data_IF_829620684475
#
_entry.id   IF_829620684475
#
_cell.length_a   1.000
_cell.length_b   1.000
_cell.length_c   1.000
_cell.angle_alpha   90.00
_cell.angle_beta   90.00
_cell.angle_gamma   90.00
#
_symmetry.space_group_name_H-M   'P 1'
#
loop_
_entity.id
_entity.type
_entity.pdbx_description
1 polymer ?
#
# COMPACT_ATOMS: atom_id res chain seq x y z
N UNK A 1 17.15 -2.47 -16.45
CA UNK A 1 17.56 -2.75 -15.04
C UNK A 1 18.30 -1.55 -14.22
N UNK A 2 19.21 -0.97 -14.51
CA UNK A 2 19.67 0.38 -13.83
C UNK A 2 18.48 1.28 -13.57
N UNK A 3 17.73 1.27 -14.52
CA UNK A 3 16.44 2.28 -14.59
C UNK A 3 15.41 1.94 -12.97
N UNK A 4 15.42 0.51 -13.17
CA UNK A 4 14.17 0.37 -12.09
C UNK A 4 14.97 -0.08 -10.72
N UNK A 5 16.21 -0.28 -10.77
CA UNK A 5 17.32 0.15 -9.25
C UNK A 5 17.09 1.29 -8.69
N UNK A 6 17.08 2.40 -9.65
CA UNK A 6 17.44 3.55 -9.65
C UNK A 6 15.31 4.16 -8.47
N UNK A 7 14.71 3.66 -9.60
CA UNK A 7 12.96 3.78 -9.50
C UNK A 7 13.11 3.42 -7.75
N UNK A 8 13.38 2.19 -7.46
CA UNK A 8 13.65 1.44 -5.82
C UNK A 8 14.10 2.22 -4.67
N UNK A 9 15.14 3.21 -5.22
CA UNK A 9 15.91 3.65 -3.90
C UNK A 9 14.98 4.69 -3.11
N UNK A 10 14.46 4.73 -1.70
CA UNK A 10 14.08 5.45 -1.06
C UNK A 10 14.45 6.54 -1.41
N UNK A 11 13.53 7.72 -1.26
CA UNK A 11 13.68 9.13 -1.16
C UNK A 11 13.37 10.52 -0.16
N UNK A 12 13.85 10.56 0.90
CA UNK A 12 13.66 10.96 2.03
C UNK A 12 13.00 12.23 1.99
N UNK A 13 11.89 12.61 1.70
CA UNK A 13 11.37 13.98 1.39
C UNK A 13 9.93 13.57 1.92
N UNK A 14 9.61 14.15 3.10
CA UNK A 14 7.97 14.05 3.47
C UNK A 14 7.24 15.52 2.59
N UNK A 15 7.88 16.64 2.82
CA UNK A 15 7.01 17.35 1.99
C UNK A 15 6.67 17.42 0.76
N UNK A 16 5.31 16.96 0.88
CA UNK A 16 4.99 16.96 -0.99
C UNK A 16 4.40 18.49 -1.09
N UNK A 17 4.58 19.56 -0.71
CA UNK A 17 4.48 20.76 -1.56
C UNK A 17 5.75 21.59 -2.07
N UNK A 18 6.89 20.95 -2.24
CA UNK A 18 8.28 21.19 -2.63
C UNK A 18 8.10 20.46 -4.31
N UNK A 19 8.88 21.56 -4.90
CA UNK A 19 8.58 21.57 -6.58
C UNK A 19 9.82 20.53 -6.94
N UNK A 20 9.12 19.40 -6.73
CA UNK A 20 9.67 18.52 -6.94
C UNK A 20 10.60 17.93 -8.76
N UNK A 21 9.56 18.38 -9.60
CA UNK A 21 9.36 18.82 -11.05
C UNK A 21 11.21 19.79 -11.11
N UNK A 22 11.64 20.58 -10.35
CA UNK A 22 12.56 20.88 -10.43
C UNK A 22 13.99 20.72 -9.95
N UNK A 23 13.74 19.20 -9.43
CA UNK A 23 15.03 18.94 -8.89
C UNK A 23 15.39 18.19 -9.77
N UNK A 24 16.70 17.69 -9.74
CA UNK A 24 17.44 16.62 -11.19
C UNK A 24 18.14 15.99 -9.77
N UNK A 25 18.29 14.09 -10.11
CA UNK A 25 19.37 13.65 -9.62
C UNK A 25 20.64 13.34 -10.50
N UNK A 26 21.69 13.78 -10.28
CA UNK A 26 22.87 13.48 -11.13
C UNK A 26 23.82 12.58 -10.24
N UNK A 27 24.36 11.62 -11.15
CA UNK A 27 25.35 10.47 -10.74
C UNK A 27 26.83 10.90 -11.81
N UNK A 28 27.95 10.84 -11.62
CA UNK A 28 28.69 10.82 -12.64
C UNK A 28 30.11 10.52 -11.44
N UNK A 29 30.20 8.83 -11.74
CA UNK A 29 31.31 8.24 -11.38
C UNK A 29 31.99 7.62 -12.60
N UNK A 30 33.27 7.45 -12.29
CA UNK A 30 34.22 6.67 -13.24
C UNK A 30 35.61 5.70 -13.25
N UNK A 31 35.39 4.53 -12.46
CA UNK A 31 36.41 3.46 -12.20
C UNK A 31 37.90 3.89 -12.62
N UNK A 32 38.54 4.86 -11.99
CA UNK A 32 40.39 4.58 -12.38
C UNK A 32 41.24 3.99 -11.75
N UNK A 33 40.40 3.15 -10.61
CA UNK A 33 41.81 2.30 -9.95
C UNK A 33 41.65 0.76 -10.53
N UNK A 34 41.93 -0.22 -9.94
CA UNK A 34 42.51 -1.52 -10.34
C UNK A 34 41.93 -2.35 -9.74
N UNK A 35 40.80 -1.99 -8.58
CA UNK A 35 39.76 -3.03 -8.54
C UNK A 35 38.74 -2.46 -8.19
N UNK A 36 37.52 -3.41 -8.26
CA UNK A 36 35.86 -3.12 -8.57
C UNK A 36 35.94 -2.28 -7.82
N UNK A 37 34.65 -1.14 -8.02
CA UNK A 37 34.08 0.31 -7.31
C UNK A 37 32.86 -0.05 -7.25
N UNK A 38 32.22 0.51 -5.90
CA UNK A 38 30.56 0.35 -6.24
C UNK A 38 30.05 2.28 -5.94
N UNK A 39 29.18 2.32 -7.31
CA UNK A 39 28.17 3.33 -7.23
C UNK A 39 27.31 3.26 -6.06
N UNK A 40 27.47 4.22 -5.24
CA UNK A 40 25.78 4.52 -4.17
C UNK A 40 25.43 5.47 -3.76
N UNK A 41 24.24 5.83 -3.35
CA UNK A 41 23.73 6.86 -3.10
C UNK A 41 24.32 7.54 -2.61
N UNK A 42 25.53 7.17 -2.02
CA UNK A 42 26.63 8.42 -1.35
C UNK A 42 27.61 9.38 -2.93
N UNK A 43 27.29 8.95 -3.88
CA UNK A 43 27.62 9.50 -5.55
C UNK A 43 26.64 10.11 -5.45
N UNK A 44 25.49 10.33 -5.06
CA UNK A 44 24.42 11.13 -5.64
C UNK A 44 24.44 12.99 -5.50
N UNK A 45 23.90 13.33 -6.39
CA UNK A 45 23.84 14.83 -6.32
C UNK A 45 22.53 15.09 -6.70
N UNK A 46 22.12 16.33 -5.77
CA UNK A 46 20.72 16.58 -6.76
C UNK A 46 21.06 18.25 -6.91
N UNK A 47 20.85 18.37 -7.91
CA UNK A 47 20.68 19.92 -8.94
C UNK A 47 19.29 20.32 -8.83
N UNK A 48 19.15 21.62 -8.07
CA UNK A 48 17.95 22.44 -8.84
C UNK A 48 17.84 22.84 -10.16
N UNK A 49 17.10 22.47 -11.21
CA UNK A 49 17.28 23.37 -12.41
C UNK A 49 16.66 24.55 -12.33
N UNK A 50 15.92 25.10 -11.73
CA UNK A 50 15.62 26.37 -11.85
C UNK A 50 16.46 27.57 -11.42
N UNK A 51 17.42 27.18 -10.32
CA UNK A 51 18.74 27.84 -10.13
C UNK A 51 19.91 27.67 -9.86
N UNK A 52 19.90 26.33 -10.71
CA UNK A 52 21.29 25.95 -11.28
C UNK A 52 22.38 25.17 -10.35
N UNK A 53 22.11 25.38 -8.88
CA UNK A 53 22.67 25.52 -7.75
C UNK A 53 22.43 23.56 -7.27
N UNK A 54 23.42 23.09 -6.76
CA UNK A 54 23.23 21.53 -5.78
C UNK A 54 22.98 22.18 -4.57
N UNK A 55 21.98 21.18 -3.75
CA UNK A 55 21.63 21.05 -2.45
C UNK A 55 23.09 20.69 -1.42
N UNK A 56 23.15 21.49 -0.66
CA UNK A 56 23.93 21.54 0.46
C UNK A 56 24.34 19.24 0.91
N UNK A 57 25.62 19.06 0.78
CA UNK A 57 25.89 17.99 1.36
C UNK A 57 24.69 17.36 2.40
N UNK A 58 24.78 18.38 3.61
CA UNK A 58 24.01 18.16 4.94
C UNK A 58 22.15 17.74 4.11
N UNK A 59 21.50 18.57 3.64
CA UNK A 59 20.09 18.59 3.49
C UNK A 59 20.43 16.81 2.10
N UNK A 60 21.37 16.89 0.92
CA UNK A 60 21.90 15.62 0.38
C UNK A 60 21.29 14.41 1.15
N UNK A 61 22.35 14.66 2.32
CA UNK A 61 22.78 13.23 3.10
C UNK A 61 20.92 13.04 4.44
N UNK A 62 20.11 13.63 4.46
CA UNK A 62 18.71 13.57 4.73
C UNK A 62 17.54 12.86 4.00
N UNK A 63 17.81 13.41 2.37
CA UNK A 63 17.31 12.80 1.55
C UNK A 63 17.73 10.95 1.01
N UNK A 64 19.30 10.96 0.94
CA UNK A 64 19.61 9.69 0.69
C UNK A 64 20.69 9.50 2.52
N UNK A 65 19.90 9.07 2.94
CA UNK A 65 20.93 8.60 4.03
C UNK A 65 21.35 7.24 4.30
N UNK A 66 22.68 7.32 4.70
CA UNK A 66 23.46 6.08 5.32
C UNK A 66 22.42 4.64 5.90
N UNK A 67 22.40 4.12 6.14
CA UNK A 67 22.27 2.79 7.03
C UNK A 67 22.17 3.25 8.23
N UNK A 68 21.59 3.10 9.59
CA UNK A 68 21.82 3.65 10.78
C UNK A 68 22.77 2.59 11.44
N UNK A 69 22.88 1.54 11.20
CA UNK A 69 23.55 0.36 11.99
C UNK A 69 24.58 0.30 10.93
N UNK A 70 24.89 0.16 9.91
CA UNK A 70 26.25 0.07 9.44
C UNK A 70 27.33 0.95 9.04
N UNK A 71 26.37 2.42 8.58
CA UNK A 71 27.11 3.66 7.77
C UNK A 71 26.98 3.60 6.13
N UNK A 72 26.67 2.16 5.82
CA UNK A 72 26.91 2.15 4.27
C UNK A 72 25.77 2.69 3.78
N UNK A 73 25.76 2.92 2.18
CA UNK A 73 24.89 3.69 1.05
C UNK A 73 24.33 2.52 0.31
N UNK A 74 22.99 2.56 0.29
CA UNK A 74 22.59 1.99 -0.89
C UNK A 74 23.60 1.54 -2.31
N UNK A 75 23.65 0.05 -2.84
CA UNK A 75 24.40 -0.04 -3.78
C UNK A 75 23.50 0.04 -5.06
N UNK A 76 24.06 0.90 -5.76
CA UNK A 76 23.50 1.19 -6.70
C UNK A 76 24.03 0.59 -7.79
N UNK A 77 25.09 0.77 -8.40
CA UNK A 77 25.79 -0.09 -9.52
C UNK A 77 27.06 -0.48 -8.86
N UNK A 78 27.64 -1.17 -10.10
CA UNK A 78 29.26 -1.54 -9.80
C UNK A 78 30.27 -1.51 -10.94
N UNK A 79 31.23 -0.64 -10.99
CA UNK A 79 31.66 -0.36 -12.44
C UNK A 79 33.41 -1.33 -12.29
N UNK A 80 33.41 -2.34 -13.20
CA UNK A 80 34.70 -2.77 -13.18
C UNK A 80 36.25 -1.92 -13.70
N UNK A 81 37.25 -1.82 -13.32
CA UNK A 81 38.33 -1.49 -13.07
C UNK A 81 38.86 -1.42 -14.70
N UNK A 82 40.11 -0.75 -14.78
CA UNK A 82 40.65 -0.49 -15.88
C UNK A 82 41.54 -1.75 -16.05
N UNK A 83 41.68 -2.36 -17.55
CA UNK A 83 42.01 -3.57 -17.52
C UNK A 83 43.30 -3.12 -18.16
N UNK A 84 44.18 -2.29 -18.83
CA UNK A 84 45.24 -1.57 -19.19
C UNK A 84 45.40 -0.17 -18.63
N UNK A 85 46.30 0.26 -19.46
CA UNK A 85 46.45 2.13 -19.60
C UNK A 85 45.59 2.02 -21.17
N UNK A 86 45.37 1.36 -22.11
CA UNK A 86 44.71 1.56 -23.15
C UNK A 86 43.09 1.55 -22.86
N UNK A 87 42.51 0.18 -21.72
CA UNK A 87 41.50 0.32 -21.51
C UNK A 87 41.14 0.46 -20.24
N UNK A 88 40.05 2.01 -20.44
CA UNK A 88 39.75 2.74 -19.19
C UNK A 88 38.96 1.40 -18.91
N UNK A 89 38.61 1.88 -17.21
CA UNK A 89 37.58 1.53 -16.45
C UNK A 89 36.45 1.98 -16.50
N UNK A 90 34.96 1.18 -16.47
CA UNK A 90 33.53 1.73 -16.81
C UNK A 90 33.35 2.95 -15.53
N UNK A 91 32.15 3.88 -16.38
CA UNK A 91 32.01 4.84 -16.25
C UNK A 91 30.64 4.66 -16.31
N UNK A 92 30.18 5.43 -15.00
CA UNK A 92 28.16 5.64 -15.14
C UNK A 92 28.21 6.97 -14.72
N UNK A 93 27.56 7.91 -15.87
CA UNK A 93 26.79 9.08 -15.86
C UNK A 93 25.39 8.90 -16.01
N UNK A 94 24.60 9.58 -15.29
CA UNK A 94 22.55 9.89 -15.63
C UNK A 94 22.49 10.94 -14.95
N UNK A 95 21.41 11.55 -15.42
CA UNK A 95 20.48 12.49 -14.84
C UNK A 95 19.12 12.00 -14.78
N UNK A 96 18.45 12.53 -13.85
CA UNK A 96 16.83 11.57 -13.53
C UNK A 96 16.43 12.82 -12.91
N UNK A 97 15.40 13.37 -13.34
CA UNK A 97 14.07 14.18 -12.58
C UNK A 97 13.26 13.60 -11.71
N UNK A 98 12.71 14.36 -10.52
CA UNK A 98 12.42 13.70 -9.63
C UNK A 98 10.62 14.42 -10.26
N UNK A 99 9.94 12.98 -9.24
CA UNK A 99 8.58 13.74 -9.49
C UNK A 99 7.48 12.38 -8.30
N UNK A 100 6.17 13.28 -8.23
CA UNK A 100 5.61 12.53 -7.03
C UNK A 100 4.54 11.49 -7.90
N UNK A 101 4.54 10.35 -7.39
CA UNK A 101 3.63 9.45 -8.06
C UNK A 101 3.21 8.38 -6.93
N UNK A 102 2.04 7.50 -6.97
CA UNK A 102 1.90 6.43 -6.06
C UNK A 102 1.95 5.19 -6.19
N UNK A 103 1.60 4.00 -5.52
CA UNK A 103 2.13 2.71 -5.62
C UNK A 103 1.25 2.34 -6.87
N UNK A 104 0.00 2.67 -6.92
CA UNK A 104 -1.01 2.53 -7.93
C UNK A 104 -0.33 2.82 -9.22
N UNK A 105 0.23 3.85 -9.76
CA UNK A 105 1.04 3.71 -11.14
C UNK A 105 2.26 2.87 -11.26
N UNK A 106 3.30 2.33 -10.12
CA UNK A 106 4.17 1.35 -10.06
C UNK A 106 4.39 0.86 -8.63
N UNK A 107 4.95 0.03 -8.32
CA UNK A 107 5.11 -0.78 -6.96
C UNK A 107 6.54 -0.12 -6.41
N UNK A 108 7.31 0.30 -7.08
CA UNK A 108 8.47 1.21 -7.19
C UNK A 108 8.28 2.19 -5.67
N UNK A 109 6.83 2.69 -6.08
CA UNK A 109 6.40 4.01 -5.05
C UNK A 109 5.30 3.72 -4.32
N UNK A 110 5.90 2.46 -3.97
CA UNK A 110 5.45 2.46 -1.78
C UNK A 110 6.13 2.19 -0.90
N UNK A 111 6.17 3.08 0.00
CA UNK A 111 6.17 3.82 0.92
C UNK A 111 6.33 2.95 2.45
N UNK A 112 5.38 1.61 2.05
CA UNK A 112 5.21 0.65 3.17
C UNK A 112 5.06 -0.75 2.79
N UNK A 113 6.24 -1.40 3.99
CA UNK A 113 6.96 -2.48 3.87
C UNK A 113 5.99 -3.81 4.09
N UNK A 114 5.20 -3.75 5.04
CA UNK A 114 4.45 -4.97 5.78
C UNK A 114 2.70 -4.04 5.99
N UNK A 115 1.89 -4.10 5.59
CA UNK A 115 0.51 -3.83 5.92
C UNK A 115 -0.35 -4.77 6.08
N UNK A 116 -0.28 -5.23 7.26
CA UNK A 116 -1.56 -6.47 7.64
C UNK A 116 -2.78 -5.71 8.65
N UNK A 117 -3.81 -7.20 8.61
CA UNK A 117 -4.71 -6.76 9.97
C UNK A 117 -5.20 -8.14 10.15
N UNK A 118 -5.83 -8.09 11.23
CA UNK A 118 -6.71 -9.19 11.69
C UNK A 118 -7.36 -8.97 12.94
N UNK A 119 -8.69 -9.82 12.85
CA UNK A 119 -9.19 -9.51 14.40
C UNK A 119 -8.48 -10.12 15.35
N UNK A 120 -9.16 -8.86 16.02
CA UNK A 120 -8.35 -8.88 17.48
C UNK A 120 -9.27 -10.92 18.06
N UNK A 121 -7.94 -11.09 18.28
CA UNK A 121 -8.90 -12.50 19.27
C UNK A 121 -9.23 -12.14 20.25
N UNK A 122 -10.52 -13.58 20.56
CA UNK A 122 -11.08 -13.15 22.47
C UNK A 122 -10.55 -14.53 22.66
N UNK A 123 -9.72 -14.19 23.60
CA UNK A 123 -8.98 -15.73 24.13
C UNK A 123 -9.97 -16.15 24.83
N UNK A 124 -10.52 -16.08 26.03
CA UNK A 124 -11.59 -16.57 26.49
C UNK A 124 -12.28 -17.32 25.83
N UNK A 125 -12.84 -16.85 24.75
CA UNK A 125 -14.12 -17.72 24.01
C UNK A 125 -13.28 -18.81 23.09
N UNK A 126 -12.08 -18.29 22.55
CA UNK A 126 -10.99 -19.23 21.90
C UNK A 126 -11.14 -20.53 23.15
N UNK A 127 -10.21 -20.25 24.08
CA UNK A 127 -10.06 -21.38 25.10
C UNK A 127 -11.27 -22.01 25.21
N UNK A 128 -12.85 -21.73 25.56
CA UNK A 128 -13.65 -22.39 25.54
C UNK A 128 -14.11 -23.21 24.87
N UNK A 129 -13.74 -23.13 23.91
CA UNK A 129 -14.34 -23.53 22.30
C UNK A 129 -13.42 -24.57 22.15
N UNK A 130 -12.01 -24.43 22.67
CA UNK A 130 -11.33 -25.27 22.48
C UNK A 130 -11.00 -26.43 23.78
N UNK A 131 -11.63 -26.24 24.70
CA UNK A 131 -12.07 -27.08 25.58
C UNK A 131 -13.11 -27.94 25.17
N UNK A 132 -14.46 -27.76 24.47
CA UNK A 132 -15.44 -27.99 23.91
C UNK A 132 -14.65 -29.34 23.07
N UNK A 133 -13.86 -28.53 21.97
CA UNK A 133 -13.09 -29.68 21.03
C UNK A 133 -12.62 -30.91 21.28
N UNK A 134 -11.65 -30.44 22.71
CA UNK A 134 -10.68 -31.39 23.44
C UNK A 134 -11.42 -32.23 24.09
N UNK A 135 -13.10 -31.78 24.51
CA UNK A 135 -13.94 -33.18 24.77
C UNK A 135 -14.04 -34.18 23.54
N UNK A 136 -14.44 -33.37 22.14
CA UNK A 136 -14.97 -33.96 21.68
C UNK A 136 -13.82 -35.41 20.68
N UNK A 137 -12.98 -35.03 21.14
CA UNK A 137 -11.70 -36.00 20.57
C UNK A 137 -11.89 -37.24 20.57
N UNK A 138 -11.47 -38.51 20.17
CA UNK A 138 -11.35 -39.66 20.44
C UNK A 138 -10.10 -39.53 21.35
N UNK A 139 -10.30 -40.68 22.31
CA UNK A 139 -8.80 -41.31 23.42
C UNK A 139 -7.49 -41.42 22.66
N UNK A 140 -7.36 -41.93 21.35
CA UNK A 140 -6.47 -42.35 21.15
C UNK A 140 -5.61 -41.07 20.09
N UNK A 141 -6.57 -39.99 20.11
CA UNK A 141 -5.68 -38.59 19.70
C UNK A 141 -5.43 -38.19 20.95
N UNK A 142 -5.74 -38.20 22.15
CA UNK A 142 -4.91 -37.57 23.54
C UNK A 142 -4.00 -37.89 23.79
N UNK A 143 -3.16 -38.71 23.42
CA UNK A 143 -1.37 -38.41 23.21
C UNK A 143 -0.74 -37.44 23.49
N UNK A 144 -0.16 -37.17 24.44
CA UNK A 144 0.45 -36.10 24.75
C UNK A 144 1.10 -35.51 23.21
N UNK A 145 2.14 -35.79 22.35
CA UNK A 145 2.64 -35.74 21.28
C UNK A 145 1.23 -35.51 20.32
N UNK A 146 0.63 -35.84 19.87
CA UNK A 146 -0.29 -35.84 19.02
C UNK A 146 -1.29 -34.38 19.28
N UNK A 147 -1.88 -34.38 20.66
CA UNK A 147 -2.35 -33.38 21.33
C UNK A 147 -1.70 -31.78 21.20
N UNK A 148 -0.25 -31.64 21.00
CA UNK A 148 0.21 -30.57 20.69
C UNK A 148 -0.19 -29.93 19.82
N UNK A 149 -0.25 -30.87 18.30
CA UNK A 149 -0.06 -30.66 17.24
C UNK A 149 -1.46 -30.40 16.78
N UNK A 150 -2.67 -30.93 17.33
CA UNK A 150 -3.72 -31.06 17.18
C UNK A 150 -4.37 -29.35 18.09
N UNK A 151 -3.99 -29.41 18.97
CA UNK A 151 -3.89 -27.94 19.73
C UNK A 151 -3.28 -26.22 18.85
N UNK A 152 -2.15 -27.11 18.34
CA UNK A 152 -1.25 -26.00 17.49
C UNK A 152 -2.28 -25.26 16.03
N UNK A 153 -2.74 -26.44 15.56
CA UNK A 153 -3.74 -26.50 14.22
C UNK A 153 -5.07 -25.87 14.34
N UNK A 154 -5.85 -26.24 15.74
CA UNK A 154 -6.86 -25.15 15.88
C UNK A 154 -6.68 -23.50 16.35
N UNK A 155 -5.70 -23.83 16.55
CA UNK A 155 -5.48 -21.80 17.16
C UNK A 155 -4.97 -21.43 16.08
N UNK A 156 -4.33 -22.21 15.20
CA UNK A 156 -4.13 -21.42 13.82
C UNK A 156 -5.42 -21.14 12.80
N UNK A 157 -6.21 -21.95 13.06
CA UNK A 157 -7.64 -22.35 11.93
C UNK A 157 -8.62 -21.83 13.21
N UNK A 158 -9.47 -22.73 13.45
CA UNK A 158 -10.71 -22.81 14.08
C UNK A 158 -10.51 -21.49 15.10
N UNK A 159 -9.61 -21.25 16.13
CA UNK A 159 -9.24 -20.10 17.00
C UNK A 159 -10.30 -19.23 16.33
N UNK A 160 -9.38 -18.43 15.45
CA UNK A 160 -9.22 -17.23 14.42
C UNK A 160 -10.96 -17.12 14.19
N UNK A 161 -11.92 -18.19 14.10
CA UNK A 161 -13.20 -17.72 14.14
C UNK A 161 -13.92 -17.07 15.29
N UNK A 162 -13.57 -17.16 16.32
CA UNK A 162 -13.25 -16.13 17.69
C UNK A 162 -12.65 -15.31 17.99
N UNK A 163 -13.27 -14.04 18.02
CA UNK A 163 -12.87 -13.00 18.02
C UNK A 163 -13.86 -11.44 18.86
N UNK A 164 -13.45 -11.03 18.74
CA UNK A 164 -13.80 -9.77 19.53
C UNK A 164 -14.95 -8.90 18.39
N UNK A 165 -15.59 -8.22 18.86
CA UNK A 165 -16.59 -7.55 17.56
C UNK A 165 -16.12 -6.31 17.62
N UNK A 166 -16.17 -5.87 15.92
CA UNK A 166 -15.62 -4.47 16.30
C UNK A 166 -13.97 -4.20 16.27
N UNK A 167 -13.35 -4.79 16.80
CA UNK A 167 -12.06 -4.95 17.09
C UNK A 167 -10.58 -5.77 16.04
N UNK A 168 -9.84 -4.84 15.61
CA UNK A 168 -9.03 -5.03 14.93
C UNK A 168 -6.91 -5.14 15.30
N UNK A 169 -6.22 -5.62 15.26
CA UNK A 169 -5.20 -5.78 15.15
C UNK A 169 -4.41 -5.25 13.97
N UNK A 170 -3.36 -3.96 13.79
CA UNK A 170 -3.14 -3.78 12.71
C UNK A 170 -1.52 -3.83 12.87
N UNK A 171 -0.66 -4.25 11.86
CA UNK A 171 0.35 -3.96 11.94
C UNK A 171 0.84 -3.16 10.40
N UNK A 172 1.79 -1.95 10.28
CA UNK A 172 1.98 -1.18 9.11
C UNK A 172 3.54 -0.61 9.33
N UNK A 173 4.72 -0.99 8.37
CA UNK A 173 5.88 -0.57 8.61
C UNK A 173 6.07 -0.07 7.92
N UNK A 174 7.14 1.01 7.82
CA UNK A 174 7.29 2.21 7.04
C UNK A 174 8.84 1.42 5.91
N UNK A 175 8.88 1.65 4.51
CA UNK A 175 10.02 1.38 3.71
C UNK A 175 11.41 2.31 4.83
N UNK A 176 11.14 3.51 5.43
CA UNK A 176 12.11 4.19 6.00
C UNK A 176 11.48 5.92 5.59
N UNK A 177 10.66 6.29 4.77
CA UNK A 177 10.55 7.82 4.53
C UNK A 177 9.39 8.01 5.71
N UNK A 178 8.29 7.71 5.94
CA UNK A 178 7.38 7.99 6.47
C UNK A 178 7.72 6.99 8.09
N UNK A 179 6.96 8.28 9.58
CA UNK A 179 6.54 7.11 10.49
C UNK A 179 5.32 5.94 10.09
N UNK A 180 5.30 5.02 11.06
CA UNK A 180 3.80 4.48 11.04
C UNK A 180 2.45 4.88 11.31
N UNK A 181 2.66 5.75 12.13
CA UNK A 181 1.47 6.68 12.83
C UNK A 181 1.24 8.00 11.66
N UNK A 182 2.41 8.58 10.78
CA UNK A 182 1.90 9.68 9.92
C UNK A 182 1.85 8.67 8.49
N UNK A 183 1.96 7.72 8.64
CA UNK A 183 1.11 6.81 7.16
C UNK A 183 -0.40 6.78 7.45
N UNK A 184 -0.98 6.09 8.65
CA UNK A 184 -1.94 5.74 8.89
C UNK A 184 -2.95 7.22 8.91
N UNK A 185 -2.21 8.56 9.37
CA UNK A 185 -2.87 9.67 9.45
C UNK A 185 -3.24 9.93 7.66
N UNK A 186 -1.93 9.99 6.85
CA UNK A 186 -2.08 10.07 5.74
C UNK A 186 -2.99 9.40 5.12
N UNK A 187 -2.86 8.63 5.57
CA UNK A 187 -3.90 7.43 4.80
C UNK A 187 -5.62 7.73 5.19
N UNK A 188 -5.74 8.19 6.29
CA UNK A 188 -7.26 8.65 6.95
C UNK A 188 -7.64 10.21 6.39
N UNK A 189 -6.65 10.91 6.04
CA UNK A 189 -6.80 11.92 4.97
C UNK A 189 -7.08 12.16 3.91
N UNK A 190 -6.45 10.79 3.32
CA UNK A 190 -7.02 10.39 1.61
C UNK A 190 -8.17 9.88 1.42
N UNK A 191 -8.64 9.47 2.32
CA UNK A 191 -9.83 8.59 2.68
C UNK A 191 -10.90 9.65 2.68
N UNK A 192 -10.84 10.40 3.97
CA UNK A 192 -11.62 11.59 4.11
C UNK A 192 -11.94 12.66 2.90
N UNK A 193 -10.22 12.89 2.10
CA UNK A 193 -11.03 13.81 0.70
C UNK A 193 -11.52 13.31 -0.06
N UNK A 194 -11.20 11.87 -0.66
CA UNK A 194 -12.44 10.87 -1.36
C UNK A 194 -14.13 10.84 -0.65
N UNK A 195 -14.14 10.65 0.20
CA UNK A 195 -15.84 10.92 0.81
C UNK A 195 -15.62 11.89 0.78
N UNK A 196 -15.50 13.35 0.64
CA UNK A 196 -15.94 14.87 0.90
C UNK A 196 -15.96 14.82 -0.74
N UNK A 197 -15.30 14.70 -1.88
CA UNK A 197 -15.25 14.63 -3.39
C UNK A 197 -16.08 13.94 -3.76
N UNK A 198 -16.52 12.95 -3.32
CA UNK A 198 -17.49 11.96 -4.09
C UNK A 198 -19.25 12.48 -2.88
N UNK A 199 -19.39 13.09 -1.75
CA UNK A 199 -20.30 13.73 -1.40
C UNK A 199 -20.58 14.95 -1.98
N UNK A 200 -19.70 15.83 -2.24
CA UNK A 200 -20.12 16.74 -3.39
C UNK A 200 -20.56 16.41 -4.94
N UNK A 201 -19.80 15.82 -5.38
CA UNK A 201 -20.65 14.98 -6.73
C UNK A 201 -22.04 14.41 -6.69
N UNK A 202 -22.22 13.71 -5.94
CA UNK A 202 -23.38 12.85 -5.32
C UNK A 202 -24.45 14.71 -5.05
N UNK A 203 -24.50 15.48 -4.14
CA UNK A 203 -24.81 16.81 -3.94
C UNK A 203 -24.82 17.77 -5.55
N UNK A 204 -24.13 17.58 -5.70
CA UNK A 204 -24.19 18.38 -7.90
C UNK A 204 -24.95 17.53 -8.41
N UNK A 205 -25.18 16.31 -8.71
CA UNK A 205 -26.49 15.32 -9.55
C UNK A 205 -24.99 14.54 -10.39
N UNK A 206 -23.91 15.11 -10.21
CA UNK A 206 -22.84 14.91 -10.86
C UNK A 206 -22.29 13.26 -11.26
N UNK A 207 -22.96 12.75 -10.38
CA UNK A 207 -22.75 10.43 -9.95
C UNK A 207 -23.12 10.15 -11.55
N UNK A 208 -22.44 9.36 -12.37
CA UNK A 208 -23.02 8.34 -13.13
C UNK A 208 -23.60 7.20 -12.59
N UNK A 209 -25.04 7.34 -13.16
CA UNK A 209 -25.99 6.85 -12.51
C UNK A 209 -26.30 5.65 -13.92
N UNK A 210 -26.51 4.34 -13.90
CA UNK A 210 -27.43 3.67 -15.22
C UNK A 210 -28.28 2.49 -14.56
N UNK A 211 -29.09 1.99 -15.53
CA UNK A 211 -29.93 0.82 -14.79
C UNK A 211 -29.41 -0.30 -14.88
N UNK A 212 -29.29 -1.08 -14.09
CA UNK A 212 -27.94 -2.45 -13.91
C UNK A 212 -28.38 -3.10 -15.25
N UNK A 213 -27.60 -3.64 -16.01
CA UNK A 213 -27.71 -4.71 -17.23
C UNK A 213 -27.95 -6.06 -16.36
N UNK A 214 -28.70 -6.42 -15.46
CA UNK A 214 -29.37 -8.03 -14.54
C UNK A 214 -30.87 -7.93 -14.88
N UNK A 215 -31.15 -9.12 -14.68
CA UNK A 215 -32.78 -9.93 -14.24
C UNK A 215 -33.50 -9.22 -13.04
N UNK A 216 -32.85 -8.61 -12.14
CA UNK A 216 -33.28 -7.59 -10.87
C UNK A 216 -33.68 -6.49 -10.81
N UNK A 217 -34.90 -6.59 -10.60
CA UNK A 217 -36.13 -5.54 -11.34
C UNK A 217 -34.77 -4.05 -10.58
N UNK A 218 -35.67 -3.13 -11.00
CA UNK A 218 -35.53 -1.76 -10.21
C UNK A 218 -33.88 -1.47 -9.61
N UNK A 219 -32.61 -2.01 -10.64
CA UNK A 219 -31.31 -2.18 -10.28
C UNK A 219 -30.66 -0.84 -10.91
N UNK A 220 -29.84 -0.21 -10.41
CA UNK A 220 -28.92 0.75 -10.84
C UNK A 220 -27.45 0.78 -10.60
N UNK A 221 -26.63 0.84 -11.28
CA UNK A 221 -25.25 0.88 -11.29
C UNK A 221 -24.51 2.57 -10.96
N UNK A 222 -24.28 2.63 -9.92
CA UNK A 222 -23.57 4.17 -9.94
C UNK A 222 -21.91 3.93 -9.76
N UNK A 223 -21.42 4.27 -10.69
CA UNK A 223 -20.19 4.46 -11.29
C UNK A 223 -19.71 4.71 -10.20
N UNK A 224 -17.79 4.47 -9.63
CA UNK A 224 -17.50 4.87 -8.96
C UNK A 224 -16.11 5.38 -9.52
N UNK A 225 -16.13 6.93 -10.22
CA UNK A 225 -14.89 7.33 -11.18
C UNK A 225 -13.43 7.44 -10.49
N UNK A 226 -12.07 7.04 -11.31
CA UNK A 226 -11.01 6.37 -10.58
C UNK A 226 -11.01 6.07 -9.00
N UNK A 227 -11.77 5.53 -8.69
CA UNK A 227 -11.98 5.19 -7.59
C UNK A 227 -12.58 3.41 -6.74
N UNK A 228 -11.90 2.61 -6.17
CA UNK A 228 -11.49 1.12 -6.11
C UNK A 228 -12.34 0.92 -4.58
N UNK A 229 -11.91 -0.58 -4.33
CA UNK A 229 -12.02 -1.05 -2.90
C UNK A 229 -12.43 -0.26 -2.16
N UNK A 230 -11.07 1.05 -1.95
CA UNK A 230 -11.18 1.68 -0.60
C UNK A 230 -12.46 2.43 -0.60
N UNK A 231 -12.57 3.58 -1.42
CA UNK A 231 -13.95 3.88 -1.26
C UNK A 231 -15.44 3.07 -1.61
N UNK A 232 -15.32 2.61 -2.69
CA UNK A 232 -16.16 1.46 -2.58
C UNK A 232 -16.76 0.31 -1.67
N UNK A 233 -15.79 -0.35 -1.35
CA UNK A 233 -16.32 -0.81 0.14
C UNK A 233 -16.86 -0.26 1.60
N UNK A 234 -16.21 0.69 1.69
CA UNK A 234 -16.75 1.79 2.36
C UNK A 234 -18.12 2.08 2.37
N UNK A 235 -18.64 2.97 1.24
CA UNK A 235 -19.68 3.37 0.53
C UNK A 235 -20.75 1.35 0.46
N UNK A 236 -20.55 0.93 0.43
CA UNK A 236 -21.01 -0.64 -0.05
C UNK A 236 -21.76 -0.80 1.59
N UNK A 237 -20.61 -0.71 2.87
CA UNK A 237 -20.75 -1.31 3.95
C UNK A 237 -21.92 0.06 4.42
N UNK A 238 -22.16 1.22 4.23
CA UNK A 238 -22.90 2.17 4.94
C UNK A 238 -24.20 2.12 4.25
N UNK A 239 -24.36 1.89 2.89
CA UNK A 239 -25.47 1.42 2.30
C UNK A 239 -25.80 -0.01 2.61
N UNK A 240 -25.41 -1.08 2.72
CA UNK A 240 -26.02 -2.62 3.81
C UNK A 240 -26.08 -1.98 4.78
N UNK A 241 -25.61 -1.31 5.94
CA UNK A 241 -26.10 -1.11 7.04
C UNK A 241 -27.20 -0.23 6.92
N UNK A 242 -27.15 0.80 6.85
CA UNK A 242 -28.16 1.91 6.63
C UNK A 242 -29.67 1.51 5.78
N UNK A 243 -29.70 1.08 4.57
CA UNK A 243 -30.61 1.18 3.67
C UNK A 243 -30.68 -0.01 3.78
N UNK A 244 -29.93 -1.74 3.35
CA UNK A 244 -30.81 -2.86 3.12
C UNK A 244 -30.93 -3.44 4.92
N UNK A 245 -30.22 -3.33 6.12
CA UNK A 245 -30.71 -4.06 7.22
C UNK A 245 -31.68 -3.26 7.63
N UNK A 246 -30.94 -1.68 8.00
CA UNK A 246 -31.90 -1.08 8.51
C UNK A 246 -33.31 -0.75 8.38
N UNK A 247 -33.43 0.11 7.14
CA UNK A 247 -34.60 0.78 6.46
C UNK A 247 -35.46 -0.46 5.29
N UNK A 248 -34.77 -1.52 5.21
CA UNK A 248 -34.85 -2.18 4.21
C UNK A 248 -35.26 -1.79 2.52
N UNK A 249 -34.95 -0.65 2.52
CA UNK A 249 -35.25 -0.18 1.23
C UNK A 249 -34.80 -0.38 -0.25
N UNK A 250 -33.63 -1.26 -0.09
CA UNK A 250 -32.78 -2.14 -0.59
C UNK A 250 -33.34 -3.56 -0.49
N UNK A 251 -32.78 -4.14 -1.85
CA UNK A 251 -33.40 -5.50 -2.41
C UNK A 251 -32.05 -6.18 -2.12
N UNK A 252 -31.21 -4.74 -2.70
CA UNK A 252 -29.69 -5.80 -2.88
C UNK A 252 -28.40 -4.81 -2.58
N UNK A 253 -27.10 -5.05 -2.86
CA UNK A 253 -26.37 -3.43 -2.72
C UNK A 253 -25.14 -4.81 -2.87
N UNK A 254 -23.85 -4.40 -3.66
CA UNK A 254 -23.25 -4.72 -4.32
C UNK A 254 -21.80 -3.98 -4.27
N UNK A 255 -20.58 -4.05 -4.25
CA UNK A 255 -19.33 -3.55 -4.76
C UNK A 255 -19.18 -4.21 -6.13
N UNK A 256 -18.67 -3.89 -6.89
CA UNK A 256 -17.88 -4.85 -8.22
C UNK A 256 -16.87 -3.58 -8.91
N UNK A 257 -15.68 -3.90 -8.92
CA UNK A 257 -14.72 -3.77 -10.09
C UNK A 257 -15.00 -4.60 -11.16
N UNK A 258 -14.85 -5.06 -12.46
CA UNK A 258 -14.99 -5.51 -13.61
C UNK A 258 -13.67 -6.49 -13.62
N UNK A 259 -12.55 -5.70 -13.88
CA UNK A 259 -10.94 -6.16 -14.34
C UNK A 259 -10.21 -5.68 -12.91
N UNK A 260 -9.24 -6.36 -12.28
CA UNK A 260 -8.14 -5.27 -11.51
C UNK A 260 -7.76 -4.33 -11.84
N UNK A 261 -7.54 -3.85 -13.11
CA UNK A 261 -6.87 -2.98 -13.97
C UNK A 261 -7.82 -1.70 -14.27
N UNK A 262 -8.96 -1.86 -14.14
CA UNK A 262 -10.00 -0.81 -14.26
C UNK A 262 -9.47 0.03 -13.29
N UNK A 263 -10.24 1.46 -13.67
CA UNK A 263 -10.06 2.57 -12.95
C UNK A 263 -11.17 2.82 -11.76
N UNK A 264 -11.79 2.33 -12.52
CA UNK A 264 -13.25 2.77 -12.29
C UNK A 264 -14.04 1.87 -11.78
N UNK A 265 -14.98 1.45 -10.41
CA UNK A 265 -15.85 0.62 -10.13
C UNK A 265 -17.00 0.91 -9.68
N UNK A 266 -17.88 0.30 -9.72
CA UNK A 266 -19.43 0.52 -9.34
C UNK A 266 -20.27 -0.05 -8.29
N UNK A 267 -20.89 0.71 -7.12
CA UNK A 267 -22.20 0.01 -6.41
C UNK A 267 -23.26 -0.27 -7.20
N UNK A 268 -23.29 -1.56 -7.26
CA UNK A 268 -24.95 -1.98 -7.45
C UNK A 268 -25.74 -2.05 -6.54
N UNK A 269 -27.32 -1.04 -6.17
CA UNK A 269 -27.96 -1.01 -5.82
C UNK A 269 -29.37 -1.44 -6.15
N UNK A 270 -30.46 -2.12 -5.79
CA UNK A 270 -31.55 -2.93 -6.21
C UNK A 270 -32.59 -2.49 -4.96
N UNK A 271 -33.74 -1.76 -5.42
CA UNK A 271 -34.47 -0.94 -4.45
C UNK A 271 -36.05 -2.34 -4.90
N UNK A 272 -36.94 -2.89 -3.26
CA UNK A 272 -37.85 -3.41 -3.12
C UNK A 272 -39.22 -2.39 -4.22
N UNK A 273 -39.51 -1.39 -4.35
CA UNK A 273 -40.10 -1.01 -4.83
C UNK A 273 -39.75 -0.13 -6.21
N UNK A 274 -40.76 0.12 -6.84
CA UNK A 274 -40.84 0.92 -8.17
C UNK A 274 -40.42 2.78 -8.35
N UNK A 275 -40.72 2.68 -7.19
CA UNK A 275 -41.17 4.30 -6.87
C UNK A 275 -39.74 5.42 -6.60
N UNK A 276 -38.75 4.71 -6.38
CA UNK A 276 -37.33 5.94 -6.56
C UNK A 276 -36.67 6.20 -7.87
#
# INVERSE_FOLDING_TARGET
ILKQRLACIPIHMSDHSLPYDELEVEVKVKNTTDVTIYVTTGDFRIKNTSTGKYLEETTLRKIFPPDPITKDFIIFARLRPKISNEVPGEELSLTAKMSLHTAREDGAYNVVSTCSYSFTGDKLQQDDKWQQYLASLPEEEKDAETLVEIQKNWYNHDAKRYYVKDSFDFIVESVGVFGGADLVQRATEILLQKLTSFGEEASKNNLEIAKSVTSMPNSFDITLVNEGYTLGKVLEYLLYEHYYKAKKELSYVGFRQHHPHDTDSMIRVAFHDDAH
#
